data_IF_985017347302
#
_entry.id   IF_985017347302
#
_cell.length_a   1.000
_cell.length_b   1.000
_cell.length_c   1.000
_cell.angle_alpha   90.00
_cell.angle_beta   90.00
_cell.angle_gamma   90.00
#
_symmetry.space_group_name_H-M   'P 1'
#
loop_
_entity.id
_entity.type
_entity.pdbx_description
1 polymer ?
#
# COMPACT_ATOMS: atom_id res chain seq x y z
N UNK A 1 -18.56 1.94 -6.45
CA UNK A 1 -17.25 2.49 -6.85
C UNK A 1 -16.58 1.54 -6.92
N UNK A 2 -16.18 1.44 -8.41
CA UNK A 2 -14.90 0.36 -8.81
C UNK A 2 -14.01 0.53 -8.02
N UNK A 3 -12.99 -0.55 -7.83
CA UNK A 3 -11.68 -0.38 -6.65
C UNK A 3 -11.02 -0.68 -7.62
N UNK A 4 -10.81 -1.35 -8.34
CA UNK A 4 -10.14 -1.80 -9.20
C UNK A 4 -10.41 -1.98 -10.63
N UNK A 5 -9.36 -2.06 -11.51
CA UNK A 5 -9.75 -2.43 -13.09
C UNK A 5 -8.12 -2.85 -13.64
N UNK A 6 -8.04 -4.05 -13.98
CA UNK A 6 -6.87 -4.74 -14.10
C UNK A 6 -6.18 -3.97 -15.25
N UNK A 7 -6.86 -3.53 -16.32
CA UNK A 7 -6.54 -2.95 -17.90
C UNK A 7 -5.64 -1.45 -17.45
N UNK A 8 -6.63 -0.61 -16.57
CA UNK A 8 -6.23 0.81 -16.44
C UNK A 8 -4.46 0.59 -15.22
N UNK A 9 -4.72 0.05 -14.57
CA UNK A 9 -3.53 -0.39 -13.96
C UNK A 9 -2.37 -0.87 -14.45
N UNK A 10 -2.49 -1.71 -15.57
CA UNK A 10 -1.39 -2.78 -16.47
C UNK A 10 -1.05 -1.27 -17.14
N UNK A 11 -1.82 0.02 -17.68
CA UNK A 11 -1.52 0.94 -18.61
C UNK A 11 -0.64 1.88 -17.89
N UNK A 12 -0.97 2.18 -16.50
CA UNK A 12 -0.36 3.56 -15.68
C UNK A 12 1.02 2.90 -15.57
N UNK A 13 1.45 1.29 -15.06
CA UNK A 13 2.43 0.79 -14.42
C UNK A 13 3.37 0.83 -14.89
N UNK A 14 3.05 0.52 -16.49
CA UNK A 14 3.63 -0.22 -17.32
C UNK A 14 3.59 -1.26 -17.48
N UNK A 15 3.21 -2.26 -16.51
CA UNK A 15 3.57 -3.85 -15.82
C UNK A 15 2.38 -4.61 -16.33
N UNK A 16 2.87 -5.78 -16.51
CA UNK A 16 1.40 -6.91 -16.68
C UNK A 16 1.92 -7.70 -15.45
N UNK A 17 1.01 -7.17 -14.75
CA UNK A 17 0.96 -7.81 -13.22
C UNK A 17 -0.40 -8.13 -13.03
N UNK A 18 -1.14 -9.01 -11.84
CA UNK A 18 -2.15 -9.80 -12.13
C UNK A 18 -2.46 -9.24 -10.43
N UNK A 19 -3.45 -8.89 -10.20
CA UNK A 19 -4.08 -8.81 -8.59
C UNK A 19 -4.20 -10.31 -8.06
N UNK A 20 -3.93 -10.20 -7.22
CA UNK A 20 -3.75 -11.66 -6.67
C UNK A 20 -4.34 -12.21 -5.38
N UNK A 21 -4.55 -10.89 -4.75
CA UNK A 21 -5.59 -11.10 -3.43
C UNK A 21 -6.17 -9.96 -2.73
N UNK A 22 -7.27 -10.12 -2.24
CA UNK A 22 -7.71 -8.99 -1.70
C UNK A 22 -8.00 -9.44 0.02
N UNK A 23 -7.83 -8.20 0.52
CA UNK A 23 -7.27 -8.18 2.16
C UNK A 23 -8.69 -7.37 2.69
N UNK A 24 -9.68 -7.46 3.42
CA UNK A 24 -10.51 -6.07 4.68
C UNK A 24 -9.86 -6.67 5.96
N UNK A 25 -9.61 -5.46 6.20
CA UNK A 25 -8.97 -5.38 7.52
C UNK A 25 -10.21 -4.28 9.09
N UNK A 26 -10.11 -4.37 9.81
CA UNK A 26 -10.82 -3.95 10.90
C UNK A 26 -9.77 -3.26 12.07
N UNK A 27 -9.76 -2.31 12.33
CA UNK A 27 -9.29 -2.14 13.24
C UNK A 27 -9.40 -0.66 14.43
N UNK A 28 -9.63 -1.62 15.87
CA UNK A 28 -9.86 0.03 16.43
C UNK A 28 -9.32 1.71 16.81
N UNK A 29 -9.67 2.33 16.92
CA UNK A 29 -8.66 3.73 17.26
C UNK A 29 -7.48 3.25 18.18
N UNK A 30 -6.52 4.17 17.79
CA UNK A 30 -5.03 4.10 18.01
C UNK A 30 -4.38 2.80 17.79
N UNK A 31 -4.92 1.32 17.17
CA UNK A 31 -4.09 0.57 16.91
C UNK A 31 -3.54 0.63 15.61
N UNK A 32 -1.63 0.36 16.23
CA UNK A 32 -0.73 0.76 14.77
C UNK A 32 -0.40 -0.67 14.46
N UNK A 33 -0.21 -0.78 12.96
CA UNK A 33 0.43 -1.91 12.42
C UNK A 33 1.42 -1.62 11.03
N UNK A 34 2.52 -1.99 11.37
CA UNK A 34 3.71 -1.96 10.41
C UNK A 34 5.11 -1.98 11.24
N UNK A 35 5.77 -1.67 11.04
CA UNK A 35 6.43 -1.58 9.34
C UNK A 35 6.68 -3.17 8.28
N UNK A 36 5.41 -3.20 7.75
CA UNK A 36 5.65 -4.33 6.66
C UNK A 36 6.28 -4.42 5.51
N UNK A 37 7.26 -5.41 4.87
CA UNK A 37 8.15 -5.15 4.31
C UNK A 37 8.05 -6.54 3.82
N UNK A 38 8.57 -7.03 2.23
CA UNK A 38 8.93 -8.30 2.36
C UNK A 38 9.75 -8.11 1.02
N UNK A 39 11.05 -8.92 1.41
CA UNK A 39 11.82 -8.92 -0.04
C UNK A 39 11.60 -10.47 -0.78
N UNK A 40 11.23 -11.52 -0.55
CA UNK A 40 11.24 -12.30 -0.84
C UNK A 40 9.79 -12.77 -1.64
N UNK A 41 9.65 -12.51 -3.03
CA UNK A 41 8.28 -12.80 -3.50
C UNK A 41 7.44 -11.04 -2.80
N UNK A 42 8.17 -10.09 -3.47
CA UNK A 42 7.51 -9.08 -3.04
C UNK A 42 6.02 -8.64 -3.54
N UNK A 43 5.35 -7.62 -2.32
CA UNK A 43 3.98 -7.55 -3.39
C UNK A 43 3.34 -5.68 -3.11
N UNK A 44 3.19 -5.34 -4.47
CA UNK A 44 2.84 -4.50 -4.50
C UNK A 44 1.48 -4.07 -3.92
N UNK A 45 0.74 -2.97 -3.07
CA UNK A 45 -0.08 -2.99 -2.40
C UNK A 45 -1.00 -1.85 -2.88
N UNK A 46 -2.35 -1.95 -3.26
CA UNK A 46 -3.25 -0.83 -3.17
C UNK A 46 -4.50 -0.65 -1.93
N UNK A 47 -4.25 0.32 -0.88
CA UNK A 47 -4.58 0.62 0.14
C UNK A 47 -5.76 1.55 0.22
N UNK A 48 -7.04 1.69 0.70
CA UNK A 48 -7.51 2.51 1.15
C UNK A 48 -8.60 2.18 2.42
N UNK A 49 -8.90 2.90 2.81
CA UNK A 49 -10.40 3.62 3.96
C UNK A 49 -11.22 3.23 3.43
N UNK A 50 -12.23 2.24 3.39
CA UNK A 50 -13.48 1.95 3.04
C UNK A 50 -14.85 2.42 4.21
N UNK A 51 -14.29 2.53 5.75
CA UNK A 51 -14.74 2.92 6.86
C UNK A 51 -13.93 3.89 7.74
N UNK A 52 -14.47 4.81 8.10
CA UNK A 52 -13.47 5.69 8.93
C UNK A 52 -12.22 5.81 8.48
N UNK A 53 -11.64 6.63 8.99
CA UNK A 53 -10.08 7.03 8.69
C UNK A 53 -8.70 6.21 9.24
N UNK A 54 -7.58 6.43 8.32
CA UNK A 54 -6.27 6.19 8.25
C UNK A 54 -5.42 7.08 8.69
N UNK A 55 -4.20 6.75 9.66
CA UNK A 55 -3.47 7.33 8.47
C UNK A 55 -2.18 6.57 7.78
N UNK A 56 -2.00 6.43 6.61
CA UNK A 56 -1.03 5.46 6.25
C UNK A 56 0.41 6.26 5.96
N UNK A 57 1.41 5.14 6.25
CA UNK A 57 2.69 5.76 6.30
C UNK A 57 3.90 4.84 4.96
N UNK A 58 4.33 5.65 4.62
CA UNK A 58 5.46 4.83 3.61
C UNK A 58 6.50 5.42 3.97
N UNK A 59 7.25 4.25 4.58
CA UNK A 59 8.72 4.04 4.95
C UNK A 59 9.86 3.97 3.76
N UNK A 60 10.69 4.35 3.22
CA UNK A 60 11.06 3.93 1.99
C UNK A 60 13.04 3.15 3.26
N UNK A 61 12.60 2.01 2.66
CA UNK A 61 13.92 0.85 3.52
C UNK A 61 15.08 0.54 2.28
N UNK A 62 14.93 0.92 1.09
CA UNK A 62 15.79 0.98 -0.28
C UNK A 62 17.07 1.41 0.68
N UNK A 63 18.02 0.22 0.87
CA UNK A 63 19.42 0.80 1.39
C UNK A 63 20.39 1.66 0.05
N UNK A 64 20.04 1.49 -1.13
CA UNK A 64 21.15 2.18 -2.18
C UNK A 64 20.12 3.88 -2.17
N UNK A 65 19.19 4.30 -2.02
CA UNK A 65 17.99 5.03 -2.27
C UNK A 65 18.54 6.02 -1.47
N UNK A 66 18.35 7.25 -1.99
CA UNK A 66 18.65 8.57 -1.57
C UNK A 66 17.76 9.73 -0.82
N UNK A 67 16.64 8.61 -0.12
CA UNK A 67 15.71 8.84 0.55
C UNK A 67 16.11 7.84 1.67
N UNK A 68 16.78 6.56 1.89
CA UNK A 68 16.73 6.10 2.73
C UNK A 68 16.46 6.11 3.98
N UNK A 69 15.38 5.73 4.70
CA UNK A 69 15.13 5.68 6.12
C UNK A 69 13.68 7.13 6.57
N UNK A 70 14.13 7.73 5.13
CA UNK A 70 12.51 9.09 5.20
C UNK A 70 11.26 8.07 4.77
N UNK A 71 10.25 8.84 5.72
CA UNK A 71 8.84 8.46 5.29
C UNK A 71 7.86 9.67 4.86
N UNK A 72 6.71 9.54 4.42
CA UNK A 72 6.05 10.14 4.15
C UNK A 72 4.51 9.61 4.62
N UNK A 73 3.40 10.47 4.99
CA UNK A 73 1.83 10.13 5.34
C UNK A 73 0.71 10.60 4.56
N UNK A 74 -0.03 9.17 4.25
CA UNK A 74 -1.32 9.97 4.33
C UNK A 74 -2.08 9.47 4.57
N UNK A 75 -3.44 11.00 5.15
CA UNK A 75 -5.12 10.45 5.11
C UNK A 75 -5.13 10.21 4.24
N UNK A 76 -6.01 8.28 4.77
CA UNK A 76 -7.03 7.94 3.83
C UNK A 76 -8.41 8.11 4.56
N UNK A 77 -9.39 8.33 4.05
CA UNK A 77 -10.91 8.10 4.52
C UNK A 77 -12.01 7.51 3.62
#
# INVERSE_FOLDING_TARGET
METFHIERYRKLLGMNLDFVQDNISRSSKNVLRGMHFQRNYPQGKIVKASRGEILDVIVDLRKDSSTYGSWESFKLS
#
